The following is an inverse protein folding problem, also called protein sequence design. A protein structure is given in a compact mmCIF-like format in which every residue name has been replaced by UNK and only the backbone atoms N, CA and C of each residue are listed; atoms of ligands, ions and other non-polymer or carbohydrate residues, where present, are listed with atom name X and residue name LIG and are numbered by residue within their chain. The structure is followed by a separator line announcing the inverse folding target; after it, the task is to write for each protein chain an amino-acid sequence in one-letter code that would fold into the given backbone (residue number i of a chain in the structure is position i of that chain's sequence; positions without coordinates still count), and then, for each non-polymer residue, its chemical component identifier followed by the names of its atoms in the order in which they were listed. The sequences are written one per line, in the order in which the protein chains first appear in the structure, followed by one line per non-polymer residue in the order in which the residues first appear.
data_IF_692049414434
#
_entry.id   IF_692049414434
#
_cell.length_a   1.000
_cell.length_b   1.000
_cell.length_c   1.000
_cell.angle_alpha   90.00
_cell.angle_beta   90.00
_cell.angle_gamma   90.00
#
_symmetry.space_group_name_H-M   'P 1'
#
loop_
_entity.id
_entity.type
_entity.pdbx_description
1 polymer ?
#
# COMPACT_ATOMS: atom_id res chain seq x y z
N UNK A 1 12.92 6.38 11.51
CA UNK A 1 13.52 8.51 11.82
C UNK A 1 12.72 8.39 12.98
N UNK A 2 13.47 8.90 14.29
CA UNK A 2 12.32 9.27 15.42
C UNK A 2 12.67 11.26 15.55
N UNK A 3 11.77 11.45 15.82
CA UNK A 3 12.08 13.08 16.37
C UNK A 3 11.41 13.24 17.21
N UNK A 4 11.88 13.28 19.00
CA UNK A 4 11.61 13.41 19.95
C UNK A 4 11.27 14.60 20.01
N UNK A 5 11.45 16.13 19.34
CA UNK A 5 11.17 17.54 19.60
C UNK A 5 10.23 17.61 17.92
N UNK A 6 9.41 18.07 17.72
CA UNK A 6 9.03 18.10 16.02
C UNK A 6 9.29 19.20 15.64
N UNK A 7 9.41 20.68 16.88
CA UNK A 7 9.68 21.68 16.45
C UNK A 7 10.70 22.11 15.91
N UNK A 8 12.24 21.19 16.31
CA UNK A 8 13.43 21.13 15.92
C UNK A 8 14.08 20.63 15.12
N UNK A 9 12.65 19.47 14.44
CA UNK A 9 13.62 18.59 13.57
C UNK A 9 13.93 18.79 12.37
N UNK A 10 14.66 18.90 11.40
CA UNK A 10 15.17 18.84 10.20
C UNK A 10 15.06 17.97 9.35
N UNK A 11 13.46 16.63 9.47
CA UNK A 11 13.36 15.76 8.84
C UNK A 11 12.75 16.17 7.61
N UNK A 12 12.21 14.92 7.14
CA UNK A 12 11.72 15.45 6.12
C UNK A 12 9.77 15.70 5.79
N UNK A 13 9.41 15.96 6.95
CA UNK A 13 7.96 16.66 7.32
C UNK A 13 8.40 18.38 7.75
N UNK A 14 9.71 18.72 8.11
CA UNK A 14 9.73 20.02 7.95
C UNK A 14 10.37 20.31 6.60
N UNK A 15 10.41 20.24 5.79
CA UNK A 15 10.92 20.30 4.42
C UNK A 15 9.73 20.73 4.20
N UNK A 16 8.09 20.44 3.99
CA UNK A 16 6.90 21.19 3.96
C UNK A 16 6.34 22.12 5.55
N UNK A 17 6.61 23.11 5.37
CA UNK A 17 6.41 23.90 6.18
C UNK A 17 4.82 24.30 6.69
N UNK A 18 3.68 23.96 5.46
CA UNK A 18 2.26 24.10 5.39
C UNK A 18 1.97 23.02 6.11
N UNK A 19 2.89 21.39 6.22
CA UNK A 19 2.35 20.24 6.61
C UNK A 19 3.00 20.31 8.22
N UNK A 20 4.17 21.09 8.72
CA UNK A 20 4.58 20.98 9.52
C UNK A 20 3.83 21.67 10.68
N UNK A 21 3.45 23.31 10.17
CA UNK A 21 2.58 24.03 11.01
C UNK A 21 0.87 23.21 11.18
N UNK A 22 0.46 22.67 10.30
CA UNK A 22 -0.70 21.97 10.52
C UNK A 22 -0.12 20.60 11.71
N UNK A 23 0.69 20.23 11.65
CA UNK A 23 1.16 19.11 12.75
C UNK A 23 1.18 19.92 14.51
N UNK A 24 1.82 21.26 14.34
CA UNK A 24 1.88 21.73 15.17
C UNK A 24 0.99 22.25 16.29
N UNK A 25 0.12 23.00 14.98
CA UNK A 25 -1.44 23.64 15.67
C UNK A 25 -2.72 22.35 16.09
N UNK A 26 -2.11 20.81 15.97
CA UNK A 26 -3.03 20.47 16.02
C UNK A 26 -2.43 19.39 17.06
N UNK A 27 -1.61 19.97 18.27
CA UNK A 27 -0.50 19.74 19.16
C UNK A 27 -0.06 18.52 19.11
N UNK A 28 0.52 18.55 17.73
CA UNK A 28 2.08 17.25 17.78
C UNK A 28 3.17 17.56 17.95
N UNK A 29 4.00 17.17 19.06
CA UNK A 29 5.12 17.23 19.31
C UNK A 29 6.11 16.20 19.24
N UNK A 30 5.66 15.25 18.83
CA UNK A 30 6.67 13.89 18.50
C UNK A 30 6.31 12.88 17.39
N UNK A 31 7.18 12.90 16.21
CA UNK A 31 7.02 12.12 15.51
C UNK A 31 7.96 10.88 15.36
N UNK A 32 7.50 9.88 15.04
CA UNK A 32 8.45 8.64 14.52
C UNK A 32 7.87 8.21 13.01
N UNK A 33 9.13 7.97 12.03
CA UNK A 33 8.80 7.71 10.66
C UNK A 33 9.37 6.52 10.54
N UNK A 34 8.94 5.77 9.86
CA UNK A 34 9.49 4.59 9.09
C UNK A 34 8.57 4.51 7.88
N UNK A 35 9.92 3.86 6.73
CA UNK A 35 9.82 3.62 5.47
C UNK A 35 8.78 1.78 5.25
N UNK A 36 8.47 1.88 4.57
CA UNK A 36 7.58 0.79 4.02
C UNK A 36 8.50 0.44 2.89
N UNK A 37 9.56 -0.59 3.36
CA UNK A 37 10.57 -1.62 2.22
C UNK A 37 10.28 -2.95 2.21
N UNK A 38 9.81 -3.11 0.71
CA UNK A 38 9.95 -4.35 0.44
C UNK A 38 10.85 -4.75 -0.59
N UNK A 39 11.62 -5.51 -0.32
CA UNK A 39 12.35 -6.19 -2.10
C UNK A 39 13.43 -5.51 -2.14
N UNK A 40 13.70 -4.58 -1.61
CA UNK A 40 14.62 -3.18 -1.99
C UNK A 40 14.45 -2.04 -2.31
N UNK A 41 12.79 -1.64 -2.63
CA UNK A 41 11.91 -0.91 -3.14
C UNK A 41 11.01 -0.10 -1.57
N UNK A 42 11.40 1.02 -1.81
CA UNK A 42 10.26 2.11 -0.80
C UNK A 42 8.88 1.90 -1.60
N UNK A 43 7.63 1.29 -0.73
CA UNK A 43 6.58 1.46 -1.19
C UNK A 43 5.57 2.44 -0.23
N UNK A 44 6.13 3.46 0.52
CA UNK A 44 5.36 4.47 0.88
C UNK A 44 6.57 4.48 2.28
N UNK A 45 5.65 5.39 3.03
CA UNK A 45 6.16 5.92 4.84
C UNK A 45 4.75 5.73 5.65
N UNK A 46 5.13 5.17 7.10
CA UNK A 46 4.19 5.35 8.11
C UNK A 46 4.46 6.27 9.11
N UNK A 47 4.15 7.21 9.57
CA UNK A 47 4.03 8.16 10.28
C UNK A 47 3.49 8.09 11.58
N UNK A 48 4.35 7.90 12.73
CA UNK A 48 3.49 8.24 13.96
C UNK A 48 3.50 9.23 14.94
N UNK A 49 2.48 10.12 14.96
CA UNK A 49 2.05 11.51 15.52
C UNK A 49 1.90 11.17 16.61
N UNK A 50 2.77 12.14 17.96
CA UNK A 50 1.68 12.17 19.23
C UNK A 50 1.72 13.56 19.48
N UNK A 51 0.18 14.06 20.64
CA UNK A 51 -0.17 14.66 20.23
C UNK A 51 -0.60 15.36 21.89
N UNK A 52 -1.78 14.59 22.52
CA UNK A 52 -1.95 14.58 23.65
C UNK A 52 -1.20 14.20 25.32
N UNK A 53 -0.27 13.07 24.60
CA UNK A 53 0.30 12.38 25.62
C UNK A 53 1.50 13.11 25.69
N UNK A 54 2.19 13.87 27.17
CA UNK A 54 3.43 14.92 27.02
C UNK A 54 4.47 14.35 26.80
N UNK A 55 4.97 13.17 27.00
CA UNK A 55 5.99 12.40 26.62
C UNK A 55 6.16 12.39 25.14
N UNK A 56 7.54 12.83 24.78
CA UNK A 56 7.82 12.10 23.67
C UNK A 56 7.78 10.67 23.29
N UNK A 57 7.82 10.38 21.81
CA UNK A 57 8.49 9.02 21.92
C UNK A 57 9.98 8.71 21.99
N UNK A 58 10.48 7.89 22.10
CA UNK A 58 11.59 6.94 22.83
C UNK A 58 12.21 6.45 21.55
N UNK A 59 13.70 5.74 22.16
CA UNK A 59 13.74 4.69 21.35
C UNK A 59 12.84 3.26 21.40
N UNK A 60 12.34 2.39 22.35
CA UNK A 60 11.75 1.59 22.56
C UNK A 60 10.00 1.99 22.13
N UNK A 61 9.78 3.10 21.23
CA UNK A 61 8.50 3.15 20.78
C UNK A 61 9.07 3.29 18.99
N UNK A 62 10.38 3.59 18.40
CA UNK A 62 10.83 3.53 17.17
C UNK A 62 10.73 1.86 16.90
N UNK A 63 11.16 1.35 18.08
CA UNK A 63 11.50 -0.43 17.59
C UNK A 63 10.40 -0.86 17.34
N UNK A 64 8.70 -0.47 18.56
CA UNK A 64 7.56 -1.02 18.23
C UNK A 64 7.14 -0.71 16.69
N UNK A 65 7.41 0.79 16.23
CA UNK A 65 6.55 0.99 15.41
C UNK A 65 7.85 0.30 13.86
N UNK A 66 8.87 0.29 13.79
CA UNK A 66 9.33 -0.64 13.24
C UNK A 66 8.84 -2.22 13.33
N UNK A 67 8.91 -2.58 13.96
CA UNK A 67 8.17 -4.21 14.12
C UNK A 67 6.39 -4.03 13.29
N UNK A 68 6.30 -3.13 14.35
CA UNK A 68 4.53 -2.88 13.12
C UNK A 68 4.29 -2.77 11.85
N UNK A 69 5.00 -1.99 11.44
CA UNK A 69 5.81 -1.30 9.55
C UNK A 69 6.21 -3.05 9.37
N UNK A 70 7.11 -3.24 9.79
CA UNK A 70 7.70 -4.50 9.22
C UNK A 70 6.50 -5.85 8.79
N UNK A 71 5.73 -5.71 9.51
CA UNK A 71 4.51 -6.94 9.37
C UNK A 71 3.69 -6.21 8.42
N UNK A 72 2.97 -5.17 8.31
CA UNK A 72 2.07 -4.33 7.68
C UNK A 72 2.92 -4.22 6.04
N UNK A 73 4.28 -4.23 6.18
CA UNK A 73 4.78 -4.31 4.60
C UNK A 73 4.73 -5.48 4.09
N UNK A 74 4.47 -6.50 4.34
CA UNK A 74 4.33 -8.04 3.76
C UNK A 74 3.28 -7.78 3.64
N UNK A 75 2.13 -7.46 4.01
CA UNK A 75 0.98 -7.59 3.87
C UNK A 75 0.51 -6.54 2.81
N UNK A 76 1.14 -5.84 2.41
CA UNK A 76 0.73 -4.28 1.60
C UNK A 76 1.67 -5.21 0.38
N UNK A 77 2.83 -5.50 0.49
CA UNK A 77 3.73 -5.84 -0.70
C UNK A 77 2.87 -7.69 -1.12
N UNK A 78 2.06 -8.20 -0.45
CA UNK A 78 0.96 -8.91 -1.00
C UNK A 78 0.14 -9.01 -1.69
N UNK A 79 -0.85 -7.59 -0.97
CA UNK A 79 -1.63 -7.30 -1.70
C UNK A 79 -1.47 -6.62 -3.06
N UNK A 80 -0.45 -5.98 -3.35
CA UNK A 80 0.11 -4.98 -4.43
C UNK A 80 0.25 -6.09 -5.53
N UNK A 81 0.99 -7.09 -5.39
CA UNK A 81 0.93 -8.62 -6.05
C UNK A 81 0.46 -8.78 -6.61
N UNK A 82 -1.07 -9.69 -5.67
CA UNK A 82 -1.94 -9.75 -6.12
C UNK A 82 -2.90 -9.34 -6.90
N UNK A 83 -3.27 -7.70 -6.51
CA UNK A 83 -3.67 -6.76 -7.55
C UNK A 83 -3.26 -6.71 -9.37
N UNK A 84 -2.02 -6.65 -9.10
CA UNK A 84 -0.97 -6.83 -10.27
C UNK A 84 -1.11 -8.05 -11.27
N UNK A 85 -1.20 -8.82 -11.07
CA UNK A 85 -1.31 -10.42 -10.91
C UNK A 85 -2.82 -10.41 -11.36
N UNK A 86 -3.84 -10.00 -10.87
CA UNK A 86 -5.29 -10.18 -11.12
C UNK A 86 -5.41 -9.16 -12.21
N UNK A 87 -4.90 -8.31 -12.43
CA UNK A 87 -5.36 -7.00 -13.30
C UNK A 87 -4.57 -7.90 -14.95
N UNK A 88 -3.22 -8.30 -14.40
CA UNK A 88 -3.02 -9.09 -15.97
C UNK A 88 -3.96 -10.32 -16.46
N UNK A 89 -4.43 -10.89 -15.76
CA UNK A 89 -5.26 -12.04 -15.96
C UNK A 89 -6.66 -11.58 -16.55
N UNK A 90 -6.82 -10.50 -16.11
CA UNK A 90 -8.12 -10.17 -16.44
C UNK A 90 -7.65 -9.25 -17.82
N UNK A 91 -7.19 -8.88 -17.69
CA UNK A 91 -6.38 -8.65 -19.25
C UNK A 91 -6.36 -8.94 -20.14
N UNK A 92 -5.58 -9.97 -20.26
CA UNK A 92 -5.50 -11.19 -20.71
C UNK A 92 -6.52 -11.96 -21.54
N UNK A 93 -7.73 -12.00 -20.06
CA UNK A 93 -9.13 -12.86 -20.20
C UNK A 93 -9.63 -11.77 -21.27
N UNK A 94 -9.76 -10.65 -20.96
CA UNK A 94 -10.46 -9.27 -22.30
C UNK A 94 -9.92 -9.74 -23.62
N UNK A 95 -8.68 -9.44 -24.08
CA UNK A 95 -8.31 -9.81 -25.00
C UNK A 95 -8.21 -10.96 -25.90
N UNK A 96 -8.66 -12.24 -24.98
CA UNK A 96 -8.78 -12.90 -25.91
C UNK A 96 -10.43 -13.13 -26.46
N UNK A 97 -11.20 -12.56 -25.56
CA UNK A 97 -12.91 -12.54 -26.19
C UNK A 97 -12.65 -11.84 -27.42
N UNK A 98 -13.61 -12.11 -28.47
CA UNK A 98 -13.82 -12.37 -29.78
C UNK A 98 -14.18 -10.62 -29.81
N UNK A 99 -13.87 -9.60 -30.64
CA UNK A 99 -14.17 -8.39 -30.35
C UNK A 99 -15.29 -7.83 -31.52
N UNK A 100 -16.06 -8.95 -32.08
CA UNK A 100 -16.95 -8.96 -32.92
C UNK A 100 -17.31 -10.20 -33.40
N UNK A 101 -18.50 -10.56 -34.07
CA UNK A 101 -18.80 -11.44 -34.90
C UNK A 101 -18.87 -10.83 -35.90
N UNK A 102 -17.31 -11.97 -36.83
CA UNK A 102 -17.96 -11.94 -38.37
C UNK A 102 -19.10 -11.90 -38.94
N UNK A 103 -19.77 -11.60 -39.51
CA UNK A 103 -21.04 -11.43 -40.08
C UNK A 103 -20.77 -12.04 -41.47
N UNK A 104 -21.21 -13.38 -41.01
CA UNK A 104 -21.20 -14.91 -42.22
C UNK A 104 -22.05 -15.04 -41.96
N UNK A 105 -22.93 -15.25 -43.92
CA UNK A 105 -24.29 -15.46 -43.72
C UNK A 105 -24.95 -16.89 -43.59
N UNK A 106 -23.75 -17.44 -43.27
CA UNK A 106 -24.08 -19.26 -43.53
C UNK A 106 -23.68 -20.06 -41.91
N UNK A 107 -23.20 -19.17 -41.12
CA UNK A 107 -22.80 -20.56 -40.13
C UNK A 107 -22.63 -19.88 -38.82
N UNK A 108 -23.85 -20.32 -38.03
CA UNK A 108 -23.85 -20.05 -36.60
C UNK A 108 -22.55 -20.06 -35.63
N UNK A 109 -22.03 -19.25 -35.25
CA UNK A 109 -20.53 -18.93 -34.50
C UNK A 109 -20.90 -19.33 -32.84
N UNK A 110 -20.75 -20.01 -32.19
CA UNK A 110 -20.69 -20.47 -30.85
C UNK A 110 -19.20 -20.00 -30.45
N UNK A 111 -18.65 -19.06 -29.60
CA UNK A 111 -17.31 -19.21 -28.77
C UNK A 111 -17.78 -19.84 -27.53
N UNK A 112 -16.64 -21.10 -26.90
CA UNK A 112 -16.87 -20.97 -25.26
C UNK A 112 -15.39 -20.79 -24.79
N UNK A 113 -15.47 -20.22 -23.97
CA UNK A 113 -14.33 -19.87 -22.84
C UNK A 113 -14.28 -20.79 -21.73
N UNK A 114 -13.37 -21.53 -21.67
CA UNK A 114 -13.90 -22.23 -20.33
C UNK A 114 -12.73 -21.44 -19.34
N UNK A 115 -13.51 -20.80 -18.79
CA UNK A 115 -13.04 -20.34 -17.49
C UNK A 115 -12.14 -21.64 -16.40
N UNK A 116 -10.96 -21.01 -15.96
CA UNK A 116 -10.61 -22.12 -14.87
C UNK A 116 -11.08 -22.02 -13.57
N UNK A 117 -11.88 -22.65 -13.02
CA UNK A 117 -12.20 -23.03 -11.91
C UNK A 117 -11.74 -23.98 -11.78
N UNK A 118 -10.51 -23.89 -11.37
CA UNK A 118 -10.01 -25.10 -10.83
C UNK A 118 -9.87 -24.61 -9.25
N UNK A 119 -11.01 -25.34 -8.70
CA UNK A 119 -11.74 -25.25 -7.55
C UNK A 119 -11.15 -25.90 -6.21
N UNK A 120 -10.97 -24.96 -4.95
CA UNK A 120 -11.23 -25.19 -3.99
C UNK A 120 -12.19 -25.91 -3.04
N UNK A 121 -12.95 -26.94 -3.49
CA UNK A 121 -14.14 -27.51 -2.37
C UNK A 121 -13.85 -26.97 -1.16
N UNK A 122 -14.92 -27.09 -0.47
CA UNK A 122 -15.09 -27.39 1.20
C UNK A 122 -15.11 -28.61 1.72
N UNK A 123 -13.81 -28.86 2.82
CA UNK A 123 -13.84 -29.17 3.57
C UNK A 123 -13.54 -28.47 4.87
#
# INVERSE_FOLDING_TARGET
MLEPVLAEAGGWLAQDLARLERALVAGVHSLITVPLRARGVTLGVVSFYRSEQPAPFEDDGLSLAQELVGRATICIDNARRYTREHDTALALQRSLLPRGRPDQSAVEVAYRYPSAQAGVGGD
#
